data_IF_051905612186
#
_entry.id   IF_051905612186
#
_cell.length_a   1.000
_cell.length_b   1.000
_cell.length_c   1.000
_cell.angle_alpha   90.00
_cell.angle_beta   90.00
_cell.angle_gamma   90.00
#
_symmetry.space_group_name_H-M   'P 1'
#
loop_
_entity.id
_entity.type
_entity.pdbx_description
1 polymer ?
#
# COMPACT_ATOMS: atom_id res chain seq x y z
N UNK A 1 -15.13 -18.91 45.81
CA UNK A 1 -14.46 -19.43 44.93
C UNK A 1 -15.31 -19.92 43.68
N UNK A 2 -15.61 -18.68 42.95
CA UNK A 2 -16.65 -18.75 41.47
C UNK A 2 -15.72 -18.71 40.79
N UNK A 3 -16.17 -20.53 40.13
CA UNK A 3 -16.31 -20.46 38.81
C UNK A 3 -16.78 -19.90 37.51
N UNK A 4 -16.06 -19.19 37.10
CA UNK A 4 -16.80 -18.65 35.61
C UNK A 4 -16.45 -19.35 34.36
N UNK A 5 -17.32 -20.83 34.06
CA UNK A 5 -17.06 -21.28 32.54
C UNK A 5 -16.89 -19.92 31.94
N UNK A 6 -15.86 -20.28 31.27
CA UNK A 6 -16.04 -19.33 29.92
C UNK A 6 -16.30 -20.23 28.80
N UNK A 7 -17.64 -19.98 28.44
CA UNK A 7 -17.64 -20.55 26.97
C UNK A 7 -17.03 -19.91 25.99
N UNK A 8 -16.56 -20.85 25.16
CA UNK A 8 -15.67 -20.15 24.08
C UNK A 8 -16.76 -19.19 22.88
N UNK A 9 -16.47 -18.16 22.57
CA UNK A 9 -17.51 -17.03 21.90
C UNK A 9 -17.22 -17.75 20.28
N UNK A 10 -18.23 -17.41 19.82
CA UNK A 10 -18.11 -18.05 18.47
C UNK A 10 -16.88 -17.58 17.54
N UNK A 11 -16.17 -18.88 16.69
CA UNK A 11 -15.39 -18.77 15.87
C UNK A 11 -15.28 -17.45 15.32
N UNK A 12 -14.31 -16.52 14.62
CA UNK A 12 -14.26 -15.61 14.18
C UNK A 12 -14.38 -15.86 12.66
N UNK A 13 -15.60 -15.27 12.10
CA UNK A 13 -16.14 -15.47 10.67
C UNK A 13 -14.97 -15.21 9.86
N UNK A 14 -14.31 -16.12 8.87
CA UNK A 14 -13.39 -15.38 8.23
C UNK A 14 -13.65 -14.83 7.26
N UNK A 15 -12.86 -13.02 6.95
CA UNK A 15 -12.92 -12.61 6.33
C UNK A 15 -13.58 -12.34 4.87
N UNK A 16 -12.93 -13.57 4.31
CA UNK A 16 -12.97 -13.98 2.75
C UNK A 16 -14.59 -14.17 2.35
N UNK A 17 -15.75 -13.95 3.10
CA UNK A 17 -17.28 -14.22 2.62
C UNK A 17 -18.08 -12.96 3.35
N UNK A 18 -17.87 -11.77 3.12
CA UNK A 18 -18.79 -10.76 3.51
C UNK A 18 -19.31 -10.73 2.19
N UNK A 19 -19.57 -10.67 0.83
CA UNK A 19 -20.22 -10.23 -0.10
C UNK A 19 -20.12 -11.64 -1.41
N UNK A 20 -19.57 -12.97 -1.21
CA UNK A 20 -19.64 -13.93 -1.90
C UNK A 20 -19.07 -13.13 -3.39
N UNK A 21 -17.99 -13.15 -3.48
CA UNK A 21 -17.12 -12.25 -4.53
C UNK A 21 -15.84 -13.34 -5.03
N UNK A 22 -15.71 -13.52 -6.09
CA UNK A 22 -14.23 -13.98 -6.08
C UNK A 22 -13.28 -13.10 -6.36
N UNK A 23 -12.34 -12.97 -5.93
CA UNK A 23 -11.13 -12.19 -5.76
C UNK A 23 -9.90 -13.04 -6.98
N UNK A 24 -9.85 -14.23 -7.24
CA UNK A 24 -8.84 -14.37 -8.27
C UNK A 24 -9.79 -14.26 -9.78
N UNK A 25 -11.24 -14.46 -10.14
CA UNK A 25 -11.64 -14.26 -11.53
C UNK A 25 -11.69 -12.84 -11.07
N UNK A 26 -11.83 -11.88 -10.27
CA UNK A 26 -11.56 -10.11 -10.38
C UNK A 26 -10.34 -9.91 -10.52
N UNK A 27 -9.07 -10.56 -10.24
CA UNK A 27 -7.75 -10.42 -10.94
C UNK A 27 -7.49 -10.65 -11.90
N UNK A 28 -7.96 -11.75 -12.60
CA UNK A 28 -7.72 -12.19 -13.80
C UNK A 28 -8.77 -11.34 -14.87
N UNK A 29 -9.75 -10.43 -14.25
CA UNK A 29 -10.52 -9.56 -15.14
C UNK A 29 -11.30 -9.94 -15.74
N UNK A 30 -12.22 -11.16 -15.32
CA UNK A 30 -13.63 -11.83 -15.55
C UNK A 30 -14.82 -10.51 -15.52
N UNK A 31 -15.40 -10.69 -16.34
CA UNK A 31 -16.66 -9.67 -16.24
C UNK A 31 -17.38 -9.76 -16.01
N UNK A 32 -18.16 -10.87 -15.76
CA UNK A 32 -19.15 -10.98 -14.87
C UNK A 32 -18.74 -10.94 -13.26
N UNK A 33 -17.72 -11.28 -12.70
CA UNK A 33 -17.58 -10.66 -11.36
C UNK A 33 -16.95 -9.52 -10.66
N UNK A 34 -15.87 -9.15 -11.93
CA UNK A 34 -15.63 -7.14 -11.69
C UNK A 34 -17.32 -6.47 -11.85
N UNK A 35 -18.29 -7.05 -12.87
CA UNK A 35 -19.51 -6.31 -12.96
C UNK A 35 -20.43 -6.68 -11.84
N UNK A 36 -20.06 -7.76 -10.84
CA UNK A 36 -21.20 -8.36 -9.77
C UNK A 36 -20.28 -7.39 -8.71
N UNK A 37 -19.09 -7.04 -8.54
CA UNK A 37 -18.79 -6.24 -7.54
C UNK A 37 -19.45 -4.75 -7.36
N UNK A 38 -18.77 -4.40 -8.97
CA UNK A 38 -19.17 -2.88 -9.18
C UNK A 38 -20.80 -2.51 -8.05
N UNK A 39 -21.60 -3.55 -8.37
CA UNK A 39 -22.78 -4.08 -8.09
C UNK A 39 -22.90 -3.75 -6.45
N UNK A 40 -21.88 -4.30 -5.80
CA UNK A 40 -21.88 -4.43 -4.64
C UNK A 40 -21.74 -3.08 -3.51
N UNK A 41 -20.77 -2.01 -4.52
CA UNK A 41 -20.08 -0.97 -3.91
C UNK A 41 -21.01 0.31 -2.90
N UNK A 42 -22.04 -0.65 -2.64
CA UNK A 42 -23.52 0.24 -1.86
C UNK A 42 -23.43 -0.35 -0.34
N UNK A 43 -23.03 -1.29 -0.13
CA UNK A 43 -23.10 -1.91 1.55
C UNK A 43 -21.81 -1.85 2.20
N UNK A 44 -21.27 -0.73 3.01
CA UNK A 44 -20.18 -1.14 3.65
C UNK A 44 -20.55 -0.23 5.35
N UNK A 45 -20.43 -0.94 6.49
CA UNK A 45 -20.72 -0.62 7.35
C UNK A 45 -19.13 -0.59 8.07
N UNK A 46 -18.39 0.04 8.62
CA UNK A 46 -17.20 -0.03 8.98
C UNK A 46 -16.94 -0.38 9.73
N UNK A 47 -16.33 -1.97 10.73
CA UNK A 47 -15.79 -1.51 11.66
C UNK A 47 -14.06 -2.03 11.25
N UNK A 48 -13.45 -1.14 13.30
CA UNK A 48 -12.63 -0.65 13.59
C UNK A 48 -11.09 -2.08 13.25
N UNK A 49 -10.18 -1.37 12.96
CA UNK A 49 -8.83 -2.57 12.95
C UNK A 49 -8.02 -2.11 14.33
N UNK A 50 -7.85 -3.24 14.95
CA UNK A 50 -6.86 -3.27 15.97
C UNK A 50 -5.55 -3.80 15.40
N UNK A 51 -5.68 -4.42 13.85
CA UNK A 51 -4.73 -5.30 13.16
C UNK A 51 -3.32 -5.18 13.04
N UNK A 52 -3.25 -3.46 12.55
CA UNK A 52 -2.53 -2.95 11.63
C UNK A 52 -0.79 -2.96 12.07
N UNK A 53 -0.88 -2.99 13.65
CA UNK A 53 0.76 -3.41 14.27
C UNK A 53 1.73 -4.20 14.06
N UNK A 54 1.28 -5.26 13.32
CA UNK A 54 1.98 -6.02 13.18
C UNK A 54 3.22 -6.25 11.86
N UNK A 55 2.81 -5.31 11.09
CA UNK A 55 3.54 -5.73 9.55
C UNK A 55 4.73 -5.12 9.49
N UNK A 56 5.24 -4.07 9.80
CA UNK A 56 6.46 -3.46 10.00
C UNK A 56 8.08 -3.63 10.70
N UNK A 57 7.41 -4.77 11.05
CA UNK A 57 8.65 -4.53 11.91
C UNK A 57 10.07 -5.38 12.19
N UNK A 58 10.30 -5.62 10.74
CA UNK A 58 11.53 -6.24 9.84
C UNK A 58 12.39 -5.71 8.49
N UNK A 59 12.76 -5.05 9.08
CA UNK A 59 14.18 -4.35 7.98
C UNK A 59 15.14 -3.64 8.44
N UNK A 60 16.23 -3.92 9.63
CA UNK A 60 17.12 -3.14 10.26
C UNK A 60 18.18 -2.53 9.64
N UNK A 61 19.19 -3.52 8.55
CA UNK A 61 20.28 -3.22 8.51
C UNK A 61 20.61 -1.75 7.32
N UNK A 62 19.57 -1.45 6.68
CA UNK A 62 20.10 -0.51 5.58
C UNK A 62 19.03 0.92 6.52
N UNK A 63 18.16 0.88 7.57
CA UNK A 63 17.33 1.86 7.76
C UNK A 63 17.98 2.47 8.90
N UNK A 64 18.96 1.68 9.84
CA UNK A 64 19.81 2.09 11.03
C UNK A 64 20.86 3.15 10.58
N UNK A 65 21.49 2.63 9.40
CA UNK A 65 22.91 3.11 8.33
C UNK A 65 22.52 5.18 7.94
N UNK A 66 21.04 5.19 7.34
CA UNK A 66 20.81 6.21 7.06
C UNK A 66 19.89 6.89 8.08
N UNK A 67 19.39 6.19 9.03
CA UNK A 67 18.77 6.83 10.31
C UNK A 67 19.79 7.71 11.34
N UNK A 68 21.01 7.00 11.58
CA UNK A 68 21.99 7.16 12.05
C UNK A 68 22.78 8.74 11.38
N UNK A 69 22.79 8.81 9.86
CA UNK A 69 23.49 9.75 9.23
C UNK A 69 22.26 10.86 9.76
N UNK A 70 20.89 10.44 9.24
CA UNK A 70 20.07 11.64 9.78
C UNK A 70 20.07 12.41 11.29
N UNK A 71 20.64 11.77 11.92
CA UNK A 71 21.13 12.16 13.60
C UNK A 71 21.71 12.87 13.37
N UNK A 72 23.16 12.18 13.01
CA UNK A 72 24.76 13.15 13.03
C UNK A 72 25.30 14.32 12.32
N UNK A 73 24.55 14.32 11.06
CA UNK A 73 25.15 14.69 10.15
C UNK A 73 24.27 16.45 9.52
N UNK A 74 25.14 17.29 10.11
CA UNK A 74 24.98 18.75 10.25
C UNK A 74 24.31 19.22 8.78
N UNK A 75 24.55 18.72 7.67
CA UNK A 75 24.08 19.53 6.22
C UNK A 75 22.71 18.72 6.65
N UNK A 76 22.17 17.54 6.84
CA UNK A 76 21.25 17.51 7.10
C UNK A 76 19.81 18.31 7.87
N UNK A 77 20.88 18.21 9.17
CA UNK A 77 20.04 19.02 9.93
C UNK A 77 19.64 20.37 9.59
N UNK A 78 20.66 21.11 9.08
CA UNK A 78 20.66 22.85 8.64
C UNK A 78 19.63 22.70 7.40
N UNK A 79 19.79 21.83 6.37
CA UNK A 79 19.00 21.57 5.47
C UNK A 79 17.19 21.16 5.81
N UNK A 80 17.17 20.21 6.74
CA UNK A 80 15.81 20.05 7.42
C UNK A 80 15.02 21.46 8.05
N UNK A 81 15.87 22.03 8.96
CA UNK A 81 15.63 23.58 9.62
C UNK A 81 15.16 24.85 8.50
N UNK A 82 16.21 24.60 7.53
CA UNK A 82 15.85 25.59 6.38
C UNK A 82 14.22 25.27 5.32
N UNK A 83 14.16 23.72 5.37
CA UNK A 83 12.92 23.39 4.80
C UNK A 83 11.72 23.74 5.74
N UNK A 84 12.07 24.17 6.83
CA UNK A 84 11.03 24.02 8.21
C UNK A 84 9.63 25.24 7.46
N UNK A 85 10.08 26.44 6.86
CA UNK A 85 9.04 27.28 6.73
C UNK A 85 8.56 27.18 5.24
N UNK A 86 9.14 26.17 4.34
CA UNK A 86 8.57 25.65 2.95
C UNK A 86 7.71 25.60 3.11
N UNK A 87 6.94 25.58 1.56
CA UNK A 87 5.47 25.14 1.42
C UNK A 87 5.73 23.72 0.74
N UNK A 88 5.09 22.74 1.43
CA UNK A 88 4.82 20.75 1.24
C UNK A 88 6.65 20.88 1.33
N UNK A 89 7.38 20.75 2.37
CA UNK A 89 9.18 20.44 2.46
C UNK A 89 9.04 19.00 2.07
N UNK A 90 7.72 18.06 2.50
CA UNK A 90 7.87 16.63 2.12
C UNK A 90 8.09 16.25 1.26
N UNK A 91 7.36 17.22 -0.34
CA UNK A 91 7.50 16.83 -1.65
C UNK A 91 8.76 17.11 -1.96
N UNK A 92 9.63 17.66 -1.30
CA UNK A 92 11.08 17.91 -1.82
C UNK A 92 11.99 17.39 -1.17
N UNK A 93 12.36 17.23 0.30
CA UNK A 93 13.19 17.18 0.98
C UNK A 93 13.91 15.84 0.91
N UNK A 94 13.04 15.15 1.08
CA UNK A 94 13.35 13.40 0.58
C UNK A 94 14.20 13.05 -0.54
N UNK A 95 13.48 14.00 -2.17
CA UNK A 95 13.91 13.61 -3.20
C UNK A 95 15.38 14.30 -3.59
N UNK A 96 15.56 15.38 -2.65
CA UNK A 96 17.12 16.19 -2.30
C UNK A 96 17.86 15.65 -1.71
N UNK A 97 17.55 15.34 -0.56
CA UNK A 97 18.24 14.27 0.35
C UNK A 97 18.95 13.02 -0.38
N UNK A 98 18.67 12.37 -0.86
CA UNK A 98 18.94 10.93 -1.15
C UNK A 98 19.92 11.43 -2.69
N UNK A 99 20.29 12.79 -3.06
CA UNK A 99 20.93 13.21 -4.31
C UNK A 99 22.22 13.63 -3.75
N UNK A 100 22.43 14.08 -2.24
CA UNK A 100 23.55 14.44 -1.38
C UNK A 100 24.26 13.70 -1.20
N UNK A 101 25.87 13.94 -2.03
CA UNK A 101 27.19 13.51 -1.72
C UNK A 101 27.22 12.63 -0.61
N UNK A 102 27.69 11.21 -0.33
CA UNK A 102 27.85 10.52 0.90
C UNK A 102 26.28 10.16 1.67
N UNK A 103 25.39 10.37 1.57
CA UNK A 103 24.50 9.96 2.53
C UNK A 103 24.23 8.59 1.98
N UNK A 104 23.86 7.58 3.03
CA UNK A 104 23.68 6.51 2.65
C UNK A 104 22.60 5.99 1.65
N UNK A 105 22.64 5.12 0.83
CA UNK A 105 21.56 4.78 -0.28
C UNK A 105 21.83 6.34 -1.33
N UNK A 106 22.42 6.90 -1.24
CA UNK A 106 22.82 8.07 -2.45
C UNK A 106 22.51 7.69 -3.66
N UNK A 107 21.54 8.28 -4.58
CA UNK A 107 21.72 8.39 -6.11
C UNK A 107 22.69 9.32 -6.88
N UNK A 108 23.52 9.56 -7.23
CA UNK A 108 24.67 10.02 -7.91
C UNK A 108 23.85 10.98 -8.93
N UNK A 109 23.91 12.61 -8.71
CA UNK A 109 23.23 13.96 -9.88
C UNK A 109 23.08 13.32 -10.85
N UNK A 110 24.40 12.36 -11.31
CA UNK A 110 24.42 12.09 -12.95
C UNK A 110 23.52 10.80 -13.58
N UNK A 111 23.07 10.18 -12.59
CA UNK A 111 21.93 9.16 -12.67
C UNK A 111 20.93 9.96 -12.87
N UNK A 112 19.98 9.72 -14.13
CA UNK A 112 18.27 9.86 -14.35
C UNK A 112 17.20 10.17 -13.47
N UNK A 113 16.51 10.90 -13.79
CA UNK A 113 15.12 11.25 -12.48
C UNK A 113 14.73 9.81 -12.02
N UNK A 114 13.99 9.56 -10.85
CA UNK A 114 13.11 8.00 -10.69
C UNK A 114 11.89 9.08 -10.59
N UNK A 115 10.77 8.73 -11.53
CA UNK A 115 9.80 9.14 -11.28
C UNK A 115 8.96 8.02 -10.32
N UNK A 116 7.50 8.65 -10.46
CA UNK A 116 6.54 8.21 -9.34
C UNK A 116 6.62 6.68 -9.91
N UNK A 117 6.62 6.15 -11.32
CA UNK A 117 5.95 4.98 -11.80
C UNK A 117 7.01 4.28 -11.57
N UNK A 118 8.24 4.60 -11.48
CA UNK A 118 9.96 4.00 -11.44
C UNK A 118 10.06 3.63 -9.85
N UNK A 119 9.56 4.44 -8.92
CA UNK A 119 9.93 4.06 -7.78
C UNK A 119 8.96 2.85 -7.08
N UNK A 120 10.10 2.10 -6.49
CA UNK A 120 8.38 1.29 -5.48
C UNK A 120 7.96 1.41 -4.81
N UNK A 121 7.89 2.66 -4.15
CA UNK A 121 7.83 3.22 -2.67
C UNK A 121 5.80 2.60 -2.73
N UNK A 122 5.40 3.98 -3.63
CA UNK A 122 4.01 4.12 -3.75
C UNK A 122 3.29 4.61 -5.41
N UNK A 123 2.80 3.47 -5.89
CA UNK A 123 1.76 3.52 -6.49
C UNK A 123 0.72 4.63 -5.89
N UNK A 124 0.56 5.64 -7.38
CA UNK A 124 -0.49 6.71 -6.85
C UNK A 124 -1.44 7.14 -8.48
N UNK A 125 -2.35 7.01 -8.95
CA UNK A 125 -3.04 7.14 -9.92
C UNK A 125 -4.07 8.87 -9.73
N UNK A 126 -3.30 9.98 -10.96
CA UNK A 126 -3.50 10.94 -10.82
C UNK A 126 -4.36 11.20 -11.94
N UNK A 127 -5.81 11.89 -11.93
CA UNK A 127 -6.41 11.86 -12.56
C UNK A 127 -6.58 12.34 -13.96
N UNK A 128 -5.53 14.05 -13.86
CA UNK A 128 -4.66 14.26 -15.38
C UNK A 128 -4.15 13.34 -16.16
N UNK A 129 -3.42 12.63 -15.83
CA UNK A 129 -2.37 11.41 -16.18
C UNK A 129 -3.27 10.43 -16.69
N UNK A 130 -4.44 9.87 -16.27
CA UNK A 130 -5.41 8.76 -16.75
C UNK A 130 -5.41 9.05 -18.25
N UNK A 131 -5.22 7.60 -19.05
CA UNK A 131 -5.40 7.65 -20.66
C UNK A 131 -4.25 8.00 -21.26
N UNK A 132 -2.76 9.14 -20.52
CA UNK A 132 -2.05 8.72 -20.78
C UNK A 132 -0.74 7.93 -20.51
N UNK A 133 -1.00 7.60 -19.19
CA UNK A 133 0.36 7.05 -18.64
C UNK A 133 -0.33 5.69 -18.03
N UNK A 134 -1.65 5.54 -17.55
CA UNK A 134 -2.25 4.10 -17.25
C UNK A 134 -3.78 4.31 -17.41
N UNK A 135 -4.62 3.38 -17.31
CA UNK A 135 -6.03 3.27 -17.66
C UNK A 135 -6.91 4.49 -16.61
N UNK A 136 -7.71 4.62 -16.88
CA UNK A 136 -9.13 5.61 -16.47
C UNK A 136 -8.95 5.02 -14.95
N UNK A 137 -9.04 5.58 -13.91
CA UNK A 137 -9.80 5.17 -12.26
C UNK A 137 -11.10 4.60 -12.41
N UNK A 138 -11.04 3.15 -12.02
CA UNK A 138 -12.05 2.50 -11.79
C UNK A 138 -13.30 2.80 -10.63
N UNK A 139 -12.52 3.81 -9.40
CA UNK A 139 -13.12 4.05 -8.08
C UNK A 139 -13.77 5.74 -7.92
N UNK A 140 -12.97 6.42 -7.92
CA UNK A 140 -13.10 8.06 -7.53
C UNK A 140 -12.48 8.64 -7.45
N UNK A 141 -12.07 10.14 -7.67
CA UNK A 141 -10.93 11.11 -7.70
C UNK A 141 -11.54 11.57 -6.04
N UNK A 142 -10.55 12.19 -5.62
CA UNK A 142 -10.37 13.29 -4.64
C UNK A 142 -9.38 14.09 -4.54
N UNK A 143 -8.98 15.22 -4.48
CA UNK A 143 -8.56 15.98 -4.98
C UNK A 143 -7.10 15.37 -5.86
N UNK A 144 -7.57 15.63 -7.35
CA UNK A 144 -7.05 14.49 -8.35
C UNK A 144 -6.62 13.43 -8.29
N UNK A 145 -6.21 12.46 -6.78
CA UNK A 145 -5.88 11.37 -6.75
C UNK A 145 -6.59 10.18 -6.79
N UNK A 146 -6.86 9.01 -7.35
CA UNK A 146 -7.82 7.74 -7.44
C UNK A 146 -7.87 7.26 -6.18
N UNK A 147 -8.75 7.11 -5.54
CA UNK A 147 -9.27 6.11 -4.89
C UNK A 147 -9.91 5.24 -5.50
N UNK A 148 -8.92 4.06 -5.36
CA UNK A 148 -9.26 2.30 -6.21
C UNK A 148 -10.86 2.16 -5.95
N UNK A 149 -10.72 1.70 -7.18
CA UNK A 149 -12.19 0.60 -7.25
C UNK A 149 -11.44 -0.72 -7.69
N UNK A 150 -12.08 -1.67 -7.21
CA UNK A 150 -11.86 -3.26 -8.00
C UNK A 150 -11.44 -3.66 -9.19
N UNK A 151 -11.65 -2.47 -10.15
CA UNK A 151 -11.19 -2.77 -11.46
C UNK A 151 -9.22 -2.63 -11.65
N UNK A 152 -9.01 -1.90 -10.35
CA UNK A 152 -7.63 -1.76 -10.40
C UNK A 152 -7.00 -2.86 -9.77
N UNK A 153 -7.44 -3.94 -9.19
CA UNK A 153 -6.38 -5.24 -8.69
C UNK A 153 -5.98 -5.88 -9.43
N UNK A 154 -6.24 -6.10 -10.43
CA UNK A 154 -4.81 -6.67 -11.80
C UNK A 154 -3.56 -6.08 -12.05
N UNK A 155 -4.28 -4.12 -11.72
CA UNK A 155 -2.90 -3.70 -12.09
C UNK A 155 -2.32 -3.59 -10.83
N UNK A 156 -2.61 -3.09 -9.49
CA UNK A 156 -2.28 -3.67 -8.59
C UNK A 156 -1.29 -4.51 -8.12
N UNK A 157 -1.43 -5.22 -7.95
CA UNK A 157 -0.96 -6.75 -7.98
C UNK A 157 0.02 -7.08 -8.87
N UNK A 158 0.51 -6.62 -10.11
CA UNK A 158 1.30 -6.89 -11.29
C UNK A 158 2.65 -5.81 -11.34
N UNK A 159 1.70 -4.64 -10.94
CA UNK A 159 3.03 -3.07 -10.85
C UNK A 159 4.01 -2.83 -10.77
N UNK A 160 4.12 -3.79 -9.51
CA UNK A 160 5.40 -4.04 -8.88
C UNK A 160 5.95 -3.40 -7.61
N UNK A 161 5.05 -2.24 -7.25
CA UNK A 161 4.94 -1.29 -6.03
C UNK A 161 4.88 -1.74 -4.75
N UNK A 162 5.74 -1.74 -3.65
CA UNK A 162 5.38 -1.99 -1.90
C UNK A 162 3.75 -1.28 -1.66
N UNK A 163 3.41 -0.01 -1.53
CA UNK A 163 2.35 0.22 -1.58
C UNK A 163 1.53 1.19 -2.52
N UNK A 164 0.23 1.26 -2.19
CA UNK A 164 -0.64 2.15 -3.36
C UNK A 164 -1.64 2.99 -2.32
N UNK A 165 -1.87 4.14 -3.04
CA UNK A 165 -2.72 4.95 -2.76
C UNK A 165 -3.26 5.68 -3.85
N UNK A 166 -4.71 5.90 -3.11
CA UNK A 166 -5.39 5.36 -2.10
C UNK A 166 -6.83 4.73 -2.27
N UNK A 167 -7.19 4.05 -1.04
CA UNK A 167 -8.53 3.44 -0.82
C UNK A 167 -9.04 4.32 0.66
N UNK A 168 -10.71 3.49 -0.19
CA UNK A 168 -11.82 3.80 0.61
C UNK A 168 -12.83 2.89 0.70
N UNK A 169 -12.76 2.20 2.52
CA UNK A 169 -13.85 1.26 2.41
C UNK A 169 -15.50 1.85 1.85
N UNK A 170 -15.80 3.29 1.90
CA UNK A 170 -16.71 3.94 1.49
C UNK A 170 -17.03 4.03 -0.15
N UNK A 171 -15.69 4.23 -0.73
CA UNK A 171 -15.77 4.03 -2.31
C UNK A 171 -16.08 2.76 -2.65
N UNK A 172 -15.14 1.22 -2.08
CA UNK A 172 -14.76 0.05 -2.84
C UNK A 172 -14.70 -0.07 -1.54
N UNK A 173 -15.23 -1.38 -0.83
CA UNK A 173 -14.37 -2.38 -0.20
C UNK A 173 -14.21 -3.35 -0.43
N UNK A 174 -14.66 -4.10 -1.38
CA UNK A 174 -14.34 -5.23 -2.53
C UNK A 174 -12.95 -5.25 -2.62
N UNK A 175 -12.23 -4.07 -3.28
CA UNK A 175 -11.04 -3.87 -3.64
C UNK A 175 -10.10 -4.10 -2.55
N UNK A 176 -10.39 -3.58 -1.12
CA UNK A 176 -9.99 -4.11 -0.12
C UNK A 176 -9.58 -5.47 0.35
N UNK A 177 -10.79 -6.13 0.40
CA UNK A 177 -10.83 -7.35 0.70
C UNK A 177 -10.48 -8.20 -0.50
N UNK A 178 -10.30 -8.24 -1.48
CA UNK A 178 -9.41 -8.75 -2.23
C UNK A 178 -7.94 -8.61 -2.49
N UNK A 179 -7.73 -7.30 -2.50
CA UNK A 179 -5.86 -7.23 -2.08
C UNK A 179 -5.41 -8.49 -0.74
N UNK A 180 -6.12 -7.64 0.79
CA UNK A 180 -6.13 -8.54 1.76
C UNK A 180 -6.23 -9.82 1.38
N UNK A 181 -6.95 -10.80 0.57
CA UNK A 181 -7.26 -12.29 0.51
C UNK A 181 -6.05 -12.69 -0.55
N UNK A 182 -5.63 -11.85 -1.48
CA UNK A 182 -4.82 -12.56 -2.52
C UNK A 182 -3.36 -11.74 -2.18
N UNK A 183 -2.69 -11.48 -0.84
CA UNK A 183 -1.53 -10.51 -0.22
C UNK A 183 -1.43 -12.29 0.64
N UNK A 184 -3.09 -12.60 1.31
CA UNK A 184 -2.47 -13.88 2.42
C UNK A 184 -2.38 -15.13 1.55
N UNK A 185 -2.74 -14.88 0.35
CA UNK A 185 -2.52 -16.33 -0.37
C UNK A 185 -0.90 -16.10 -0.82
N UNK A 186 -0.53 -15.41 -1.38
CA UNK A 186 0.67 -15.31 -1.20
C UNK A 186 1.67 -15.35 -0.22
N UNK A 187 1.77 -14.92 0.54
CA UNK A 187 1.96 -14.85 1.74
C UNK A 187 2.37 -16.36 2.39
N UNK A 188 1.24 -17.17 2.14
CA UNK A 188 0.74 -18.49 2.68
C UNK A 188 1.30 -19.26 1.37
N UNK A 189 1.94 -19.58 0.49
CA UNK A 189 2.68 -19.55 -0.53
C UNK A 189 3.77 -19.88 -0.57
N UNK A 190 4.48 -18.42 -0.38
CA UNK A 190 5.77 -17.99 -0.14
C UNK A 190 6.35 -19.16 1.41
N UNK A 191 5.73 -18.97 2.34
CA UNK A 191 5.69 -19.88 3.55
C UNK A 191 6.02 -21.64 3.33
N UNK A 192 5.17 -21.69 2.46
CA UNK A 192 5.28 -22.74 2.32
C UNK A 192 6.49 -23.28 1.43
N UNK A 193 6.81 -22.75 0.36
CA UNK A 193 7.85 -22.49 -0.43
C UNK A 193 9.14 -22.55 0.25
N UNK A 194 9.38 -21.69 1.07
CA UNK A 194 10.59 -21.93 2.93
C UNK A 194 10.23 -22.60 3.00
N UNK A 195 9.52 -23.40 3.84
CA UNK A 195 8.91 -24.59 4.62
C UNK A 195 9.62 -25.77 3.89
N UNK A 196 9.67 -26.03 2.92
CA UNK A 196 9.84 -27.33 1.77
C UNK A 196 11.26 -27.17 1.57
N UNK A 197 11.78 -26.21 1.81
CA UNK A 197 13.51 -25.96 1.64
C UNK A 197 14.43 -26.11 3.20
N UNK A 198 13.73 -25.93 4.04
CA UNK A 198 14.77 -26.73 5.12
C UNK A 198 14.58 -27.68 5.52
#
# INVERSE_FOLDING_TARGET
>A
MVSFRHEPGPAPQQPAQRYNVDCGAIHDMDPVEVGRALVLRKKVEVESDESLHYLTADCSAFLEEFVEYMQTSDVVKDFLAWSEDTYSPDEFFWATLVRIPGVPGEVPRSEPDITDLMSKTRLVKWSYLEESLYPPCTGQHRRSVCIYGVGELHWLLNYGHWFANKFDPAVDLVIIQCLEENLQKKQTFLQSLVSSVC
#
